data_IF_141294289064
#
_entry.id   IF_141294289064
#
_cell.length_a   1.000
_cell.length_b   1.000
_cell.length_c   1.000
_cell.angle_alpha   90.00
_cell.angle_beta   90.00
_cell.angle_gamma   90.00
#
_symmetry.space_group_name_H-M   'P 1'
#
loop_
_entity.id
_entity.type
_entity.pdbx_description
1 polymer ?
#
# COMPACT_ATOMS: atom_id res chain seq x y z
N UNK A 1 11.48 -12.19 17.65
CA UNK A 1 11.22 -10.80 17.83
C UNK A 1 10.23 -10.28 16.59
N UNK A 2 8.69 -9.85 16.95
CA UNK A 2 7.61 -9.70 15.55
C UNK A 2 8.27 -8.01 15.39
N UNK A 3 8.73 -7.91 14.44
CA UNK A 3 9.25 -6.92 13.83
C UNK A 3 7.86 -6.15 13.36
N UNK A 4 7.73 -4.95 13.81
CA UNK A 4 6.88 -3.92 14.17
C UNK A 4 6.36 -3.88 12.22
N UNK A 5 4.78 -4.18 12.18
CA UNK A 5 4.66 -4.33 10.60
C UNK A 5 4.81 -2.56 9.78
N UNK A 6 5.73 -2.95 9.21
CA UNK A 6 6.69 -1.82 8.36
C UNK A 6 5.48 -0.73 7.44
N UNK A 7 6.10 0.30 7.05
CA UNK A 7 4.90 1.04 5.75
C UNK A 7 4.90 0.25 4.53
N UNK A 8 3.83 -0.25 3.74
CA UNK A 8 3.81 -0.92 2.52
C UNK A 8 4.75 0.32 1.60
N UNK A 9 4.92 1.17 1.38
CA UNK A 9 5.09 2.47 0.58
C UNK A 9 6.42 3.31 0.54
N UNK A 10 6.93 2.96 1.67
CA UNK A 10 8.40 3.48 1.90
C UNK A 10 9.20 2.87 3.56
N UNK A 11 8.53 2.01 3.89
CA UNK A 11 9.44 0.65 4.47
C UNK A 11 9.52 1.39 5.76
N UNK A 12 8.92 2.79 6.41
CA UNK A 12 9.18 3.04 7.67
C UNK A 12 8.66 2.12 8.50
N UNK A 13 9.72 2.02 10.22
CA UNK A 13 9.67 1.51 10.88
C UNK A 13 8.46 2.28 12.07
N UNK A 14 8.30 3.61 11.30
CA UNK A 14 7.49 4.20 12.56
C UNK A 14 5.76 3.26 12.61
N UNK A 15 5.21 3.07 13.32
CA UNK A 15 3.77 2.86 13.40
C UNK A 15 2.91 4.08 13.58
N UNK A 16 3.00 5.05 12.71
CA UNK A 16 1.31 5.73 12.72
C UNK A 16 0.88 5.31 11.99
N UNK A 17 -0.19 4.50 12.31
CA UNK A 17 -1.31 3.64 12.08
C UNK A 17 -2.67 4.59 11.32
N UNK A 18 -2.63 4.86 9.60
CA UNK A 18 -3.35 4.84 8.67
C UNK A 18 -3.61 3.37 8.34
N UNK A 19 -4.33 2.55 9.15
CA UNK A 19 -4.57 1.16 8.47
C UNK A 19 -6.26 1.65 7.29
N UNK A 20 -5.40 1.13 6.28
CA UNK A 20 -6.90 0.71 5.25
C UNK A 20 -7.39 -0.48 6.04
N UNK A 21 -8.46 -1.07 6.60
CA UNK A 21 -8.97 -1.93 6.22
C UNK A 21 -8.76 -2.99 4.73
N UNK A 22 -7.51 -3.08 4.20
CA UNK A 22 -8.08 -3.42 2.81
C UNK A 22 -7.40 -5.12 3.57
N UNK A 23 -7.47 -6.18 2.25
CA UNK A 23 -7.09 -7.74 2.55
C UNK A 23 -6.08 -7.95 2.71
N UNK A 24 -5.30 -6.88 2.02
CA UNK A 24 -3.88 -7.13 1.48
C UNK A 24 -2.97 -6.79 3.57
N UNK A 25 -3.77 -6.27 4.35
CA UNK A 25 -3.53 -5.80 5.29
C UNK A 25 -2.21 -4.69 5.67
N UNK A 26 -2.40 -4.14 4.14
CA UNK A 26 -1.27 -2.76 4.35
C UNK A 26 -1.50 -1.84 5.85
N UNK A 27 -0.31 -1.14 5.65
CA UNK A 27 0.06 -0.09 6.17
C UNK A 27 0.73 0.47 6.01
N UNK A 28 0.22 2.29 5.79
CA UNK A 28 1.44 3.37 5.59
C UNK A 28 1.33 4.24 7.08
N UNK A 29 2.99 4.74 7.00
CA UNK A 29 3.36 5.89 8.37
C UNK A 29 2.37 7.11 8.15
N UNK A 30 1.61 7.34 7.32
CA UNK A 30 0.47 8.46 6.75
C UNK A 30 0.21 8.85 5.92
N UNK A 31 -0.28 9.57 5.89
CA UNK A 31 -1.65 10.18 4.77
C UNK A 31 -0.76 10.21 3.28
N UNK A 32 0.41 10.84 3.24
CA UNK A 32 0.89 10.71 2.02
C UNK A 32 1.21 9.66 1.38
N UNK A 33 1.86 8.58 2.31
CA UNK A 33 2.37 7.08 1.93
C UNK A 33 1.27 6.38 1.49
N UNK A 34 -0.18 6.56 2.14
CA UNK A 34 -1.38 6.10 1.55
C UNK A 34 -1.86 6.85 0.60
N UNK A 35 -1.70 8.02 -0.06
CA UNK A 35 -1.98 8.25 -1.07
C UNK A 35 -1.59 8.19 -2.38
N UNK A 36 -0.24 7.41 -1.85
CA UNK A 36 0.99 7.33 -2.99
C UNK A 36 0.52 5.49 -3.15
N UNK A 37 -0.05 4.91 -2.25
CA UNK A 37 -0.06 3.37 -2.04
C UNK A 37 -1.62 3.22 -3.42
N UNK A 38 -2.17 4.03 -3.03
CA UNK A 38 -3.60 3.85 -3.62
C UNK A 38 -3.28 4.43 -5.41
N UNK A 39 -2.56 5.06 -5.30
CA UNK A 39 -2.13 5.14 -6.81
C UNK A 39 -1.28 5.01 -7.89
N UNK A 40 -0.65 3.77 -6.81
CA UNK A 40 -0.09 2.60 -7.56
C UNK A 40 -0.57 1.36 -7.81
N UNK A 41 -1.56 0.77 -6.89
CA UNK A 41 -2.58 0.20 -6.65
C UNK A 41 -3.47 0.61 -8.08
N UNK A 42 -4.22 1.78 -8.20
CA UNK A 42 -5.16 2.15 -9.35
C UNK A 42 -3.86 1.61 -10.83
N UNK A 43 -2.79 2.50 -11.02
CA UNK A 43 -1.91 1.79 -11.98
C UNK A 43 -1.69 0.35 -12.23
N UNK A 44 -1.63 -0.64 -11.43
CA UNK A 44 -1.09 -1.79 -11.46
C UNK A 44 -2.47 -2.48 -12.21
N UNK A 45 -3.80 -1.96 -11.26
CA UNK A 45 -4.75 -2.76 -11.36
C UNK A 45 -5.31 -2.35 -12.79
N UNK A 46 -5.12 -1.05 -13.39
CA UNK A 46 -4.98 -0.73 -14.83
C UNK A 46 -4.41 -1.32 -16.10
N UNK A 47 -3.21 -1.81 -15.63
CA UNK A 47 -2.27 -2.27 -16.39
C UNK A 47 -2.65 -3.71 -16.66
N UNK A 48 -2.89 -4.56 -15.30
CA UNK A 48 -2.88 -6.04 -15.26
C UNK A 48 -4.79 -6.33 -16.18
N UNK A 49 -5.68 -5.21 -16.33
CA UNK A 49 -6.95 -5.20 -17.04
C UNK A 49 -6.04 -4.93 -18.69
N UNK A 50 -5.41 -4.14 -18.86
CA UNK A 50 -5.11 -3.93 -20.16
C UNK A 50 -4.28 -5.06 -20.61
N UNK A 51 -3.40 -5.89 -19.64
CA UNK A 51 -3.19 -7.05 -20.36
C UNK A 51 -3.79 -8.23 -20.03
N UNK A 52 -4.74 -8.29 -19.22
CA UNK A 52 -5.54 -9.38 -19.64
C UNK A 52 -6.63 -9.58 -20.67
N UNK A 53 -6.75 -7.76 -21.57
CA UNK A 53 -7.80 -7.76 -22.38
C UNK A 53 -7.13 -7.87 -23.90
N UNK A 54 -5.43 -7.98 -24.50
CA UNK A 54 -5.25 -8.42 -25.35
C UNK A 54 -4.69 -9.64 -25.45
#
# INVERSE_FOLDING_TARGET
MRAEPRCAQCDSEEPKIICLRNPAGERYCGRLCLYQGQANFIRWLTRSNAEAAS
#
